data_IF_415068598261
#
_entry.id   IF_415068598261
#
_cell.length_a   1.000
_cell.length_b   1.000
_cell.length_c   1.000
_cell.angle_alpha   90.00
_cell.angle_beta   90.00
_cell.angle_gamma   90.00
#
_symmetry.space_group_name_H-M   'P 1'
#
loop_
_entity.id
_entity.type
_entity.pdbx_description
1 polymer ?
#
# COMPACT_ATOMS: atom_id res chain seq x y z
N UNK A 1 -5.48 -3.61 -18.32
CA UNK A 1 -6.45 -2.20 -18.03
C UNK A 1 -7.03 -2.67 -16.90
N UNK A 2 -8.02 -4.00 -16.74
CA UNK A 2 -9.06 -4.12 -15.49
C UNK A 2 -7.76 -4.53 -14.45
N UNK A 3 -6.93 -5.74 -14.81
CA UNK A 3 -6.49 -5.93 -13.62
C UNK A 3 -5.66 -5.11 -12.89
N UNK A 4 -5.01 -4.22 -13.39
CA UNK A 4 -3.71 -2.61 -13.58
C UNK A 4 -4.58 -1.56 -12.17
N UNK A 5 -6.22 -1.66 -12.89
CA UNK A 5 -7.07 -0.79 -12.03
C UNK A 5 -7.31 -1.28 -10.60
N UNK A 6 -7.96 -2.62 -10.62
CA UNK A 6 -7.81 -3.47 -9.22
C UNK A 6 -7.07 -3.45 -8.63
N UNK A 7 -5.31 -4.06 -9.13
CA UNK A 7 -4.45 -3.84 -8.23
C UNK A 7 -3.49 -2.95 -7.80
N UNK A 8 -4.14 -1.46 -8.59
CA UNK A 8 -3.87 -0.60 -8.09
C UNK A 8 -4.36 0.22 -7.09
N UNK A 9 -6.21 0.03 -7.06
CA UNK A 9 -7.10 0.46 -5.95
C UNK A 9 -6.70 -0.42 -4.45
N UNK A 10 -6.17 -1.89 -4.42
CA UNK A 10 -5.98 -2.11 -3.36
C UNK A 10 -4.47 -2.36 -2.98
N UNK A 11 -3.59 -1.81 -3.69
CA UNK A 11 -2.14 -1.01 -3.60
C UNK A 11 -2.44 0.40 -2.23
N UNK A 12 -3.71 1.28 -3.01
CA UNK A 12 -3.68 2.62 -2.51
C UNK A 12 -4.80 2.38 -1.27
N UNK A 13 -5.48 1.39 -1.08
CA UNK A 13 -6.90 1.02 -0.27
C UNK A 13 -6.19 0.87 1.06
N UNK A 14 -4.92 -0.26 0.85
CA UNK A 14 -4.39 -0.46 2.53
C UNK A 14 -3.14 -0.10 2.62
N UNK A 15 -2.55 0.52 1.66
CA UNK A 15 -0.93 1.72 1.77
C UNK A 15 -1.23 2.70 2.43
N UNK A 16 -2.73 3.45 1.47
CA UNK A 16 -2.35 4.99 2.29
C UNK A 16 -3.68 4.70 3.46
N UNK A 17 -4.52 4.01 3.49
CA UNK A 17 -5.28 3.17 4.45
C UNK A 17 -4.54 2.59 5.90
N UNK A 18 -3.12 1.87 5.92
CA UNK A 18 -1.94 1.95 7.24
C UNK A 18 -1.27 3.30 7.71
N UNK A 19 -1.09 4.53 6.66
CA UNK A 19 -0.53 5.51 6.93
C UNK A 19 -1.54 6.25 7.60
N UNK A 20 -2.97 6.36 6.90
CA UNK A 20 -4.15 7.12 7.79
C UNK A 20 -4.07 6.26 9.02
N UNK A 21 -4.43 5.36 9.23
CA UNK A 21 -4.14 4.83 10.49
C UNK A 21 -2.91 5.37 11.66
N UNK A 22 -2.15 5.18 11.22
CA UNK A 22 -1.08 5.45 11.83
C UNK A 22 -1.34 6.94 12.36
N UNK A 23 -1.18 7.83 11.05
CA UNK A 23 -1.68 9.30 11.71
C UNK A 23 -2.75 9.46 12.67
N UNK A 24 -3.69 8.97 12.34
CA UNK A 24 -4.58 9.26 13.02
C UNK A 24 -4.08 8.68 14.24
N UNK A 25 -4.34 7.70 15.07
CA UNK A 25 -3.50 7.31 16.64
C UNK A 25 -2.23 8.30 16.81
N UNK A 26 -1.63 8.19 16.21
CA UNK A 26 0.01 9.31 16.71
C UNK A 26 -1.14 10.50 16.65
N UNK A 27 -1.69 11.18 16.13
CA UNK A 27 -2.07 13.08 16.03
C UNK A 27 -3.35 13.44 16.60
N UNK A 28 -3.87 12.79 15.96
CA UNK A 28 -5.60 12.86 16.38
C UNK A 28 -6.78 12.00 17.49
N UNK A 29 -6.30 10.65 17.71
CA UNK A 29 -7.45 9.65 18.31
C UNK A 29 -6.40 9.30 19.49
N UNK A 30 -5.20 10.03 20.21
CA UNK A 30 -4.20 9.79 20.86
C UNK A 30 -4.73 10.51 22.82
N UNK A 31 -5.20 11.56 22.42
CA UNK A 31 -5.63 12.16 23.71
C UNK A 31 -3.96 12.53 24.45
N UNK A 32 -2.72 11.96 24.33
CA UNK A 32 -1.67 12.19 24.59
C UNK A 32 -1.26 10.39 25.10
N UNK A 33 -2.49 9.88 24.96
CA UNK A 33 -2.08 7.92 25.14
C UNK A 33 -1.01 8.06 24.59
N UNK A 34 -0.12 6.58 24.86
CA UNK A 34 0.85 6.23 24.09
C UNK A 34 -0.07 5.48 23.17
N UNK A 35 1.08 5.74 21.95
CA UNK A 35 0.35 5.16 20.45
C UNK A 35 0.18 3.82 20.63
N UNK A 36 -0.71 2.64 20.29
CA UNK A 36 -1.11 0.91 20.14
C UNK A 36 0.32 0.58 19.35
N UNK A 37 0.81 1.30 18.70
CA UNK A 37 2.10 0.71 18.07
C UNK A 37 3.11 1.09 18.51
N UNK A 38 4.06 -0.17 18.65
CA UNK A 38 5.30 -0.55 18.85
C UNK A 38 5.86 0.35 18.69
N UNK A 39 6.45 0.95 16.78
CA UNK A 39 6.96 1.07 16.18
C UNK A 39 6.17 1.54 15.04
N UNK A 40 5.88 3.04 14.79
CA UNK A 40 4.81 3.93 13.77
C UNK A 40 5.53 2.73 12.21
N UNK A 41 6.50 3.33 12.56
CA UNK A 41 6.95 3.20 10.89
C UNK A 41 7.35 1.37 10.38
N UNK A 42 7.32 0.92 11.33
CA UNK A 42 7.64 -0.88 11.07
C UNK A 42 6.04 -1.20 10.14
N UNK A 43 5.27 -0.39 11.17
CA UNK A 43 3.57 -0.86 10.87
C UNK A 43 3.63 -0.32 9.34
N UNK A 44 4.00 1.06 8.81
CA UNK A 44 4.02 1.89 7.75
C UNK A 44 4.70 0.56 6.45
N UNK A 45 6.02 0.23 6.31
CA UNK A 45 6.66 -0.74 5.67
C UNK A 45 6.17 -2.17 5.55
N UNK A 46 5.74 -2.86 6.38
CA UNK A 46 4.97 -4.05 6.44
C UNK A 46 3.85 -3.89 5.84
N UNK A 47 3.02 -2.68 6.43
CA UNK A 47 1.28 -2.41 5.52
C UNK A 47 1.42 -2.43 4.23
N UNK A 48 2.33 -1.09 3.78
CA UNK A 48 2.61 -0.87 2.00
C UNK A 48 2.99 -2.50 1.24
N UNK A 49 4.29 -3.40 2.33
CA UNK A 49 4.81 -4.63 1.35
C UNK A 49 3.65 -5.78 1.66
N UNK A 50 3.01 -5.60 2.34
CA UNK A 50 1.55 -6.66 2.31
C UNK A 50 0.29 -6.14 1.47
N UNK A 51 0.41 -4.48 0.98
CA UNK A 51 -0.31 -4.02 -0.23
C UNK A 51 -0.14 -4.26 -1.61
N UNK A 52 1.14 -4.26 -2.02
CA UNK A 52 1.85 -4.99 -2.83
C UNK A 52 1.77 -6.20 -3.16
N UNK A 53 2.19 -7.24 -2.24
CA UNK A 53 1.90 -8.10 -2.54
C UNK A 53 0.20 -8.84 -2.63
N UNK A 54 -1.08 -7.95 -2.21
CA UNK A 54 -2.13 -8.44 -2.31
C UNK A 54 -2.39 -7.54 -3.92
N UNK A 55 -2.50 -6.37 -4.22
CA UNK A 55 -2.26 -6.02 -5.75
C UNK A 55 -1.83 -6.97 -6.41
N UNK A 56 -0.54 -7.45 -6.17
CA UNK A 56 0.20 -8.56 -7.45
C UNK A 56 -1.09 -9.78 -7.45
N UNK A 57 -1.55 -10.21 -6.48
CA UNK A 57 -2.53 -11.01 -6.43
C UNK A 57 -3.92 -11.25 -7.11
N UNK A 58 -3.88 -10.07 -6.58
CA UNK A 58 -5.03 -9.36 -7.95
C UNK A 58 -5.53 -8.95 -9.23
N UNK A 59 -3.70 -8.55 -9.69
CA UNK A 59 -3.27 -8.30 -11.12
C UNK A 59 -2.37 -8.73 -12.01
N UNK A 60 -2.29 -10.16 -10.99
CA UNK A 60 -0.52 -11.01 -11.73
C UNK A 60 -1.18 -11.93 -12.63
N UNK A 61 -2.17 -12.42 -12.79
CA UNK A 61 -2.37 -13.00 -13.46
C UNK A 61 -3.35 -12.74 -14.99
N UNK A 62 -3.54 -11.64 -14.58
CA UNK A 62 -4.48 -11.00 -15.56
C UNK A 62 -3.92 -9.84 -16.63
N UNK A 63 -2.61 -8.69 -15.82
CA UNK A 63 -2.15 -7.64 -16.60
C UNK A 63 -0.66 -7.56 -16.57
N UNK A 64 0.41 -8.74 -15.29
CA UNK A 64 1.20 -8.70 -14.86
C UNK A 64 1.80 -7.85 -13.91
N UNK A 65 0.56 -7.33 -13.30
CA UNK A 65 0.59 -6.56 -11.79
C UNK A 65 1.89 -5.72 -11.92
N UNK A 66 1.72 -4.87 -12.41
CA UNK A 66 2.50 -3.37 -12.94
C UNK A 66 2.23 -2.45 -11.87
N UNK A 67 0.88 -2.31 -11.16
CA UNK A 67 0.32 -1.29 -10.29
C UNK A 67 1.11 -0.55 -10.23
N UNK A 68 2.22 0.39 -10.91
CA UNK A 68 3.02 1.09 -11.06
C UNK A 68 3.05 1.87 -12.50
N UNK A 69 2.99 3.23 -12.79
CA UNK A 69 3.86 3.37 -14.05
C UNK A 69 5.17 3.73 -14.32
N UNK A 70 5.99 4.00 -13.22
CA UNK A 70 6.94 3.78 -13.17
C UNK A 70 7.67 2.28 -13.77
N UNK A 71 7.01 1.32 -13.21
CA UNK A 71 7.10 0.08 -13.59
C UNK A 71 7.13 -0.57 -14.98
N UNK A 72 5.49 0.26 -15.57
CA UNK A 72 5.39 0.22 -16.96
C UNK A 72 6.29 0.78 -17.96
N UNK A 73 7.14 1.90 -17.22
CA UNK A 73 8.12 2.37 -18.11
C UNK A 73 9.13 1.59 -18.40
N UNK A 74 9.53 1.74 -17.08
CA UNK A 74 10.89 0.39 -16.64
C UNK A 74 10.74 -0.91 -17.77
N UNK A 75 10.16 -1.96 -17.56
CA UNK A 75 9.53 -2.74 -18.43
C UNK A 75 9.42 -2.45 -20.20
N UNK A 76 9.13 -1.32 -20.30
CA UNK A 76 8.83 -0.66 -22.20
C UNK A 76 10.20 -0.34 -22.56
N UNK A 77 11.62 -0.12 -21.53
CA UNK A 77 12.65 0.88 -21.45
C UNK A 77 14.15 -0.73 -22.21
N UNK A 78 13.05 -1.64 -21.43
CA UNK A 78 14.04 -2.51 -21.53
C UNK A 78 14.02 -3.50 -23.33
#
# INVERSE_FOLDING_TARGET
MIGEFFGTMVLILFGDGVVATVFLFSNIGSGNASTPFATEWIVIILGWGLAVMLGIYVAGSISGAHINPAVTLALAAT
#
